data_IF_837193208148
#
_entry.id   IF_837193208148
#
_cell.length_a   1.000
_cell.length_b   1.000
_cell.length_c   1.000
_cell.angle_alpha   90.00
_cell.angle_beta   90.00
_cell.angle_gamma   90.00
#
_symmetry.space_group_name_H-M   'P 1'
#
loop_
_entity.id
_entity.type
_entity.pdbx_description
1 polymer ?
#
# COMPACT_ATOMS: atom_id res chain seq x y z
N UNK A 1 -34.07 -54.01 -66.41
CA UNK A 1 -33.40 -53.27 -67.54
C UNK A 1 -32.35 -52.34 -66.83
N UNK A 2 -31.05 -52.80 -67.34
CA UNK A 2 -30.04 -51.86 -67.33
C UNK A 2 -29.72 -50.97 -68.02
N UNK A 3 -28.76 -49.90 -67.97
CA UNK A 3 -27.63 -49.38 -67.15
C UNK A 3 -26.75 -48.59 -66.68
N UNK A 4 -25.73 -48.76 -66.56
CA UNK A 4 -24.20 -47.36 -66.52
C UNK A 4 -24.68 -46.33 -65.93
N UNK A 5 -23.60 -46.18 -65.13
CA UNK A 5 -22.02 -46.47 -64.96
C UNK A 5 -21.33 -45.03 -64.96
N UNK A 6 -20.30 -45.24 -64.15
CA UNK A 6 -19.18 -44.13 -64.19
C UNK A 6 -18.64 -43.47 -62.88
N UNK A 7 -17.73 -44.06 -62.48
CA UNK A 7 -16.53 -43.34 -62.23
C UNK A 7 -15.89 -42.21 -62.04
N UNK A 8 -15.36 -42.46 -60.35
CA UNK A 8 -14.39 -41.39 -60.29
C UNK A 8 -14.56 -39.99 -60.13
N UNK A 9 -14.11 -39.38 -59.07
CA UNK A 9 -12.79 -38.51 -59.09
C UNK A 9 -12.61 -38.55 -57.18
N UNK A 10 -11.54 -39.51 -57.20
CA UNK A 10 -10.39 -38.54 -55.54
C UNK A 10 -9.96 -37.49 -55.81
N UNK A 11 -10.38 -36.83 -54.83
CA UNK A 11 -9.90 -35.31 -54.58
C UNK A 11 -9.35 -35.18 -53.17
N UNK A 12 -7.40 -35.81 -53.54
CA UNK A 12 -6.78 -35.90 -52.15
C UNK A 12 -7.15 -34.36 -51.04
N UNK A 13 -7.68 -34.37 -49.97
CA UNK A 13 -8.41 -33.27 -49.01
C UNK A 13 -6.89 -33.30 -48.29
N UNK A 14 -5.56 -32.67 -48.32
CA UNK A 14 -4.84 -32.48 -47.42
C UNK A 14 -4.77 -31.43 -46.51
N UNK A 15 -5.29 -32.10 -45.09
CA UNK A 15 -5.18 -31.36 -44.13
C UNK A 15 -4.47 -30.86 -43.84
N UNK A 16 -3.69 -29.55 -43.82
CA UNK A 16 -2.91 -28.57 -43.42
C UNK A 16 -3.19 -28.51 -42.16
N UNK A 17 -2.58 -29.09 -41.02
CA UNK A 17 -2.51 -29.31 -39.45
C UNK A 17 -1.80 -28.40 -39.06
N UNK A 18 -1.53 -26.84 -39.23
CA UNK A 18 -0.83 -25.63 -38.35
C UNK A 18 -1.20 -25.94 -36.90
N UNK A 19 -0.04 -26.40 -36.54
CA UNK A 19 0.48 -26.47 -35.15
C UNK A 19 0.53 -24.65 -34.94
N UNK A 20 -0.46 -24.14 -34.27
CA UNK A 20 -0.48 -22.67 -33.85
C UNK A 20 0.15 -23.04 -32.25
N UNK A 21 1.73 -23.13 -32.33
CA UNK A 21 2.50 -22.36 -30.84
C UNK A 21 2.15 -21.90 -30.57
N UNK A 22 1.02 -21.66 -29.24
CA UNK A 22 0.80 -20.81 -28.11
C UNK A 22 2.19 -21.05 -27.14
N UNK A 23 2.76 -19.53 -27.69
CA UNK A 23 3.67 -19.44 -26.38
C UNK A 23 2.70 -18.97 -25.37
N UNK A 24 3.04 -19.59 -24.81
CA UNK A 24 2.33 -19.63 -23.11
C UNK A 24 3.80 -18.71 -22.53
N UNK A 25 3.41 -17.60 -22.93
CA UNK A 25 4.62 -16.39 -21.81
C UNK A 25 3.78 -16.05 -20.72
N UNK A 26 4.77 -17.59 -19.89
CA UNK A 26 4.69 -17.54 -18.20
C UNK A 26 5.04 -16.26 -17.46
N UNK A 27 4.02 -15.60 -17.59
CA UNK A 27 4.40 -14.63 -16.58
C UNK A 27 5.00 -14.77 -15.35
N UNK A 28 5.69 -15.36 -15.13
CA UNK A 28 6.37 -15.56 -13.54
C UNK A 28 5.96 -13.99 -13.03
N UNK A 29 5.26 -13.78 -12.57
CA UNK A 29 5.48 -12.61 -11.52
C UNK A 29 6.30 -12.63 -10.59
N UNK A 30 7.80 -11.96 -10.76
CA UNK A 30 8.23 -11.67 -10.29
C UNK A 30 7.96 -11.36 -9.11
N UNK A 31 7.94 -11.74 -7.48
CA UNK A 31 7.20 -11.51 -6.43
C UNK A 31 8.61 -10.09 -6.27
N UNK A 32 8.11 -9.39 -6.50
CA UNK A 32 9.10 -8.04 -6.23
C UNK A 32 9.62 -8.15 -4.75
N UNK A 33 10.51 -8.72 -4.67
CA UNK A 33 10.86 -8.42 -2.79
C UNK A 33 10.78 -7.02 -2.41
N UNK A 34 10.34 -6.73 -1.47
CA UNK A 34 10.13 -5.09 -0.82
C UNK A 34 10.92 -5.13 0.13
N UNK A 35 12.13 -4.14 -0.72
CA UNK A 35 13.35 -3.43 0.04
C UNK A 35 12.91 -2.17 0.92
N UNK A 36 14.29 -2.06 1.39
CA UNK A 36 14.23 -0.78 2.42
C UNK A 36 13.14 0.70 1.39
N UNK A 37 13.33 0.61 0.58
CA UNK A 37 13.72 1.86 -0.36
C UNK A 37 11.95 2.27 -0.45
N UNK A 38 11.52 0.73 -0.63
CA UNK A 38 10.10 0.67 -1.10
C UNK A 38 9.28 0.90 -0.13
N UNK A 39 9.56 0.06 0.94
CA UNK A 39 8.55 -0.06 2.33
C UNK A 39 8.75 1.63 2.66
N UNK A 40 9.87 2.53 2.81
CA UNK A 40 10.01 3.69 3.52
C UNK A 40 8.95 4.25 2.25
N UNK A 41 9.30 4.19 1.26
CA UNK A 41 8.51 5.30 0.15
C UNK A 41 6.98 5.43 0.09
N UNK A 42 6.30 3.92 0.84
CA UNK A 42 4.83 3.63 0.72
C UNK A 42 4.73 4.27 2.41
N UNK A 43 5.04 4.03 3.72
CA UNK A 43 5.03 4.28 4.71
C UNK A 43 4.90 6.24 4.38
N UNK A 44 5.84 6.84 4.11
CA UNK A 44 6.01 7.92 3.56
C UNK A 44 4.97 9.00 2.88
N UNK A 45 4.80 7.99 1.71
CA UNK A 45 3.69 8.85 0.94
C UNK A 45 1.74 8.57 1.60
N UNK A 46 1.46 7.32 2.51
CA UNK A 46 0.44 7.51 3.32
C UNK A 46 0.42 8.66 4.07
N UNK A 47 1.91 8.94 4.66
CA UNK A 47 1.51 9.91 6.08
C UNK A 47 1.39 11.13 5.08
N UNK A 48 1.84 11.53 3.75
CA UNK A 48 1.66 12.67 3.14
C UNK A 48 0.41 13.15 2.91
N UNK A 49 -0.67 11.54 2.09
CA UNK A 49 -1.63 11.41 1.70
C UNK A 49 -2.44 11.98 3.22
N UNK A 50 -2.57 11.38 3.97
CA UNK A 50 -3.28 11.62 5.35
C UNK A 50 -2.97 13.32 5.56
N UNK A 51 -1.77 14.08 5.58
CA UNK A 51 -1.53 15.40 6.00
C UNK A 51 -2.35 16.00 5.16
N UNK A 52 -2.30 15.36 4.12
CA UNK A 52 -3.10 16.91 2.37
C UNK A 52 -4.35 16.33 2.46
N UNK A 53 -5.11 16.17 3.61
CA UNK A 53 -6.59 16.33 3.87
C UNK A 53 -6.54 17.11 5.13
N UNK A 54 -5.89 17.84 5.67
CA UNK A 54 -5.86 18.91 6.54
C UNK A 54 -6.40 20.04 5.93
N UNK A 55 -7.51 20.81 5.59
CA UNK A 55 -7.51 22.10 5.07
C UNK A 55 -6.49 23.04 5.20
N UNK A 56 -6.11 23.45 3.83
CA UNK A 56 -4.87 24.65 4.03
C UNK A 56 -5.14 25.52 4.80
N UNK A 57 -6.43 26.27 4.69
CA UNK A 57 -5.83 27.44 6.15
C UNK A 57 -5.75 26.70 7.50
N UNK A 58 -5.86 25.55 7.52
CA UNK A 58 -5.48 25.14 9.03
C UNK A 58 -4.22 24.07 9.27
N UNK A 59 -3.37 24.33 8.48
CA UNK A 59 -2.15 23.67 8.14
C UNK A 59 -1.24 24.95 8.72
N UNK A 60 -0.32 24.72 9.59
CA UNK A 60 0.84 25.62 9.96
C UNK A 60 2.28 24.59 9.69
N UNK A 61 3.03 24.36 10.39
CA UNK A 61 4.19 23.53 10.54
C UNK A 61 3.68 22.20 9.52
N UNK A 62 4.43 21.91 9.08
CA UNK A 62 4.56 20.46 8.68
C UNK A 62 5.88 19.79 8.84
N UNK A 63 6.36 18.59 9.38
CA UNK A 63 7.63 18.22 9.66
C UNK A 63 7.42 16.31 9.41
N UNK A 64 8.26 15.44 8.28
CA UNK A 64 8.03 14.39 8.83
C UNK A 64 9.35 13.37 8.50
N UNK A 65 9.52 12.80 9.26
CA UNK A 65 10.88 12.13 9.69
C UNK A 65 11.57 11.48 8.72
N UNK A 66 12.74 11.56 8.49
CA UNK A 66 13.75 11.85 7.12
C UNK A 66 13.99 9.98 7.36
N UNK A 67 14.49 9.71 8.60
CA UNK A 67 15.58 8.57 8.83
C UNK A 67 14.95 8.16 10.49
N UNK A 68 14.62 7.22 10.52
CA UNK A 68 14.63 6.06 11.62
C UNK A 68 15.03 5.41 11.73
N UNK A 69 15.45 4.42 12.76
CA UNK A 69 15.34 3.03 13.24
C UNK A 69 14.61 1.79 12.91
N UNK A 70 14.80 0.75 12.46
CA UNK A 70 14.11 -0.26 12.02
C UNK A 70 13.81 -0.93 13.41
N UNK A 71 12.61 -1.61 13.06
CA UNK A 71 11.65 -2.72 13.90
C UNK A 71 11.38 -3.83 13.29
N UNK A 72 11.62 -4.60 14.24
CA UNK A 72 11.35 -6.30 13.63
C UNK A 72 9.82 -6.50 13.29
N UNK A 73 9.92 -7.48 12.17
CA UNK A 73 8.48 -8.22 11.50
C UNK A 73 8.34 -9.44 11.48
N UNK A 74 7.67 -10.49 11.45
CA UNK A 74 7.40 -11.69 11.77
C UNK A 74 8.39 -12.04 10.28
N UNK A 75 9.14 -13.32 10.44
CA UNK A 75 10.23 -14.33 9.36
C UNK A 75 11.35 -13.15 9.00
N UNK A 76 11.90 -12.79 10.51
CA UNK A 76 13.21 -12.09 10.57
C UNK A 76 13.20 -10.98 9.51
N UNK A 77 12.07 -10.35 8.94
CA UNK A 77 11.98 -9.06 8.53
C UNK A 77 12.11 -8.01 8.99
N UNK A 78 12.04 -6.57 8.80
CA UNK A 78 12.12 -5.53 9.34
C UNK A 78 10.56 -4.73 8.66
N UNK A 79 10.38 -3.37 9.65
CA UNK A 79 9.42 -2.75 9.24
C UNK A 79 10.34 -0.53 9.29
N UNK A 80 10.00 0.18 8.53
CA UNK A 80 10.82 1.22 8.58
C UNK A 80 9.20 2.18 9.51
N UNK A 81 9.38 2.66 10.78
CA UNK A 81 8.76 3.85 11.36
C UNK A 81 9.15 4.77 11.00
N UNK A 82 7.81 5.73 10.43
CA UNK A 82 7.79 6.87 10.52
C UNK A 82 7.07 7.87 11.24
N UNK A 83 6.76 8.94 11.20
CA UNK A 83 5.91 10.15 11.25
C UNK A 83 5.83 11.84 10.72
N UNK A 84 4.98 12.07 10.43
CA UNK A 84 4.44 13.58 10.09
C UNK A 84 3.69 13.92 11.41
N UNK A 85 4.02 14.79 11.84
CA UNK A 85 3.32 15.97 12.38
C UNK A 85 2.89 17.13 11.72
N UNK A 86 1.34 17.66 11.93
CA UNK A 86 0.93 18.84 11.45
C UNK A 86 0.31 19.86 12.47
N UNK A 87 1.17 20.69 12.33
CA UNK A 87 0.85 21.94 13.33
C UNK A 87 -0.51 22.59 12.85
N UNK A 88 -1.57 22.42 13.63
CA UNK A 88 -2.71 22.92 13.42
C UNK A 88 -3.23 24.31 13.70
N UNK A 89 -3.79 25.08 12.39
CA UNK A 89 -4.21 26.19 13.28
C UNK A 89 -5.12 26.58 13.28
N UNK A 90 -5.69 27.82 14.02
CA UNK A 90 -7.17 27.91 14.56
C UNK A 90 -7.85 27.17 15.17
N UNK A 91 -9.55 27.21 15.23
CA UNK A 91 -10.09 26.43 15.85
C UNK A 91 -10.72 24.82 14.90
N UNK A 92 -10.03 24.02 14.80
CA UNK A 92 -10.02 22.32 13.85
C UNK A 92 -11.11 21.27 15.32
N UNK A 93 -12.07 20.96 14.31
CA UNK A 93 -13.01 19.79 15.26
C UNK A 93 -12.08 18.38 14.98
N UNK A 94 -11.09 18.33 16.25
CA UNK A 94 -10.68 17.00 16.11
C UNK A 94 -11.38 16.10 15.93
N UNK A 95 -12.45 15.53 16.28
CA UNK A 95 -13.81 14.71 15.28
C UNK A 95 -13.75 14.30 14.25
N UNK A 96 -14.37 15.21 14.00
CA UNK A 96 -14.29 15.55 12.18
C UNK A 96 -13.21 15.70 11.63
N UNK A 97 -11.65 16.11 11.61
CA UNK A 97 -10.98 15.68 11.11
C UNK A 97 -10.35 14.55 10.75
N UNK A 98 -10.45 13.62 12.35
CA UNK A 98 -10.19 12.03 12.38
C UNK A 98 -11.19 11.30 11.29
N UNK A 99 -12.21 11.80 11.23
CA UNK A 99 -13.76 10.86 10.40
C UNK A 99 -13.07 11.44 9.00
N UNK A 100 -13.09 12.25 8.57
CA UNK A 100 -12.24 12.56 7.03
C UNK A 100 -11.08 11.69 6.92
N UNK A 101 -9.91 11.47 7.97
CA UNK A 101 -9.05 10.85 7.33
C UNK A 101 -9.23 9.04 7.36
N UNK A 102 -10.35 8.59 8.15
CA UNK A 102 -11.24 7.48 8.66
C UNK A 102 -11.62 6.80 6.90
N UNK A 103 -12.50 8.40 6.77
CA UNK A 103 -13.32 7.61 5.86
C UNK A 103 -12.11 7.77 4.57
N UNK A 104 -11.15 8.57 3.76
CA UNK A 104 -10.19 8.59 2.67
C UNK A 104 -9.39 7.33 2.79
N UNK A 105 -8.98 6.86 4.31
CA UNK A 105 -8.51 5.61 4.48
C UNK A 105 -9.58 4.18 4.51
N UNK A 106 -10.78 4.25 4.41
CA UNK A 106 -12.15 3.19 4.21
C UNK A 106 -12.27 3.45 2.35
N UNK A 107 -11.98 4.08 1.80
CA UNK A 107 -11.57 3.74 -0.14
C UNK A 107 -10.41 2.79 -0.19
N UNK A 108 -9.27 2.59 0.71
CA UNK A 108 -8.33 1.55 -0.29
C UNK A 108 -8.92 0.13 0.20
N UNK A 109 -8.41 -0.26 -0.83
CA UNK A 109 -8.95 -2.06 -1.17
C UNK A 109 -8.36 -2.66 0.02
N UNK A 110 -8.77 -3.87 0.76
CA UNK A 110 -8.13 -4.62 1.53
C UNK A 110 -7.43 -4.21 2.83
N UNK A 111 -7.89 -3.01 3.36
CA UNK A 111 -7.51 -2.38 5.06
C UNK A 111 -8.49 -2.59 5.43
N UNK A 112 -7.89 -2.45 6.77
CA UNK A 112 -8.75 -2.52 8.44
C UNK A 112 -9.07 -1.34 8.89
N UNK A 113 -9.63 -0.77 9.09
CA UNK A 113 -9.85 1.18 9.56
C UNK A 113 -10.63 0.84 10.92
N UNK A 114 -10.19 1.18 11.85
CA UNK A 114 -10.74 1.14 13.52
C UNK A 114 -10.69 2.65 13.98
N UNK A 115 -11.25 3.37 14.23
CA UNK A 115 -11.70 4.24 14.90
C UNK A 115 -11.61 4.33 16.67
N UNK A 116 -10.11 4.86 17.55
CA UNK A 116 -10.46 4.77 18.25
C UNK A 116 -9.90 5.87 19.28
N UNK A 117 -9.82 5.94 20.57
CA UNK A 117 -9.26 7.44 21.26
C UNK A 117 -7.49 6.62 21.48
N UNK A 118 -7.47 7.67 21.76
CA UNK A 118 -5.48 8.06 22.86
C UNK A 118 -5.89 7.71 24.13
N UNK A 119 -4.93 7.59 24.83
CA UNK A 119 -4.87 7.21 26.18
C UNK A 119 -5.45 8.53 26.88
N UNK A 120 -5.28 9.45 26.64
CA UNK A 120 -6.05 10.91 26.95
C UNK A 120 -7.20 11.31 26.83
N UNK A 121 -7.68 10.57 25.65
CA UNK A 121 -9.32 10.52 25.14
C UNK A 121 -8.94 11.20 23.70
N UNK A 122 -8.55 11.83 23.08
CA UNK A 122 -8.20 12.26 21.77
C UNK A 122 -8.88 11.30 20.85
N UNK A 123 -9.56 11.89 19.88
CA UNK A 123 -9.49 11.06 18.69
C UNK A 123 -8.61 10.59 17.91
N UNK A 124 -8.85 9.35 17.84
CA UNK A 124 -7.66 9.03 16.75
C UNK A 124 -8.29 7.54 16.12
N UNK A 125 -7.97 7.55 14.76
CA UNK A 125 -8.39 6.60 13.76
C UNK A 125 -6.73 5.60 13.27
N UNK A 126 -6.78 3.94 13.09
CA UNK A 126 -5.56 3.33 13.11
C UNK A 126 -6.27 3.10 11.73
N UNK A 127 -5.63 1.93 10.49
CA UNK A 127 -5.51 1.56 9.82
C UNK A 127 -4.47 0.55 9.55
N UNK A 128 -4.62 -0.93 8.97
CA UNK A 128 -4.06 -1.80 9.06
C UNK A 128 -4.10 -2.22 7.51
N UNK A 129 -2.76 -2.28 7.17
CA UNK A 129 -2.74 -2.68 5.45
C UNK A 129 -2.52 -4.59 5.26
N UNK A 130 -2.78 -4.63 4.21
CA UNK A 130 -2.49 -6.01 3.78
C UNK A 130 -1.24 -6.81 3.82
N UNK A 131 -0.08 -6.07 3.79
CA UNK A 131 1.44 -6.41 3.83
C UNK A 131 2.34 -6.71 5.60
N UNK A 132 1.45 -6.22 6.70
CA UNK A 132 2.31 -6.01 7.39
C UNK A 132 2.16 -4.37 7.93
N UNK A 133 1.63 -3.85 7.37
CA UNK A 133 1.74 -2.00 7.40
C UNK A 133 0.24 -1.57 8.59
N UNK A 134 1.16 -0.34 8.98
CA UNK A 134 0.03 0.01 10.21
C UNK A 134 0.35 1.29 9.92
N UNK A 135 -0.96 2.31 10.05
CA UNK A 135 -0.94 3.75 10.32
C UNK A 135 -1.95 4.27 11.31
N UNK A 136 -1.38 5.14 11.88
CA UNK A 136 -2.54 5.74 13.03
C UNK A 136 -2.20 7.12 12.57
N UNK A 137 -3.38 7.79 12.82
CA UNK A 137 -3.68 9.44 12.61
C UNK A 137 -4.30 10.07 14.03
N UNK A 138 -3.97 11.00 14.75
CA UNK A 138 -4.46 11.08 16.01
C UNK A 138 -4.09 12.67 16.10
N UNK A 139 -5.13 13.38 17.17
CA UNK A 139 -4.86 14.87 17.50
C UNK A 139 -4.16 15.02 18.96
N UNK A 140 -3.36 15.71 19.24
CA UNK A 140 -2.54 15.87 20.32
C UNK A 140 -2.50 17.26 20.62
N UNK A 141 -1.73 17.37 22.04
CA UNK A 141 -1.77 18.67 22.74
C UNK A 141 -2.98 19.79 22.14
N UNK A 142 -3.82 19.23 22.93
CA UNK A 142 -4.78 19.83 22.95
C UNK A 142 -5.75 20.81 21.67
N UNK A 143 -5.22 19.56 20.94
CA UNK A 143 -6.11 20.30 19.49
C UNK A 143 -4.91 20.61 18.13
N UNK A 144 -3.78 21.18 18.75
CA UNK A 144 -2.69 21.59 18.12
C UNK A 144 -2.09 21.07 17.12
N UNK A 145 -2.24 19.49 16.76
CA UNK A 145 -1.42 18.85 16.24
C UNK A 145 -2.25 17.77 16.04
N UNK A 146 -1.89 17.53 14.02
CA UNK A 146 -2.26 16.20 13.74
C UNK A 146 -1.29 15.64 13.68
N UNK A 147 -1.14 14.58 14.29
CA UNK A 147 0.16 13.31 14.77
C UNK A 147 -0.32 11.88 13.55
N UNK A 148 0.66 11.90 12.44
CA UNK A 148 0.22 10.52 11.67
C UNK A 148 1.67 9.78 12.10
N UNK A 149 1.52 8.20 12.07
CA UNK A 149 2.51 7.70 12.69
C UNK A 149 2.10 6.39 11.21
N UNK A 150 3.31 5.79 11.00
CA UNK A 150 3.39 4.45 9.31
C UNK A 150 4.99 3.30 10.58
N UNK A 151 4.34 2.44 10.46
CA UNK A 151 4.84 1.33 9.79
C UNK A 151 4.35 0.72 8.56
N UNK A 152 5.85 0.90 7.87
CA UNK A 152 5.74 0.32 6.54
C UNK A 152 5.52 -0.95 6.28
N UNK A 153 5.32 -1.71 5.23
CA UNK A 153 5.22 -2.93 5.13
C UNK A 153 6.45 -3.91 5.42
N UNK A 154 6.42 -5.09 5.87
CA UNK A 154 7.77 -5.14 5.98
C UNK A 154 8.63 -6.02 4.97
N UNK A 155 9.84 -6.06 4.73
CA UNK A 155 11.15 -6.22 4.09
C UNK A 155 12.58 -6.59 4.43
N UNK A 156 13.17 -7.07 3.75
CA UNK A 156 14.42 -7.86 3.91
C UNK A 156 15.56 -6.91 3.46
N UNK A 157 16.87 -6.48 4.50
CA UNK A 157 17.50 -5.82 4.19
C UNK A 157 18.71 -6.88 3.06
N UNK A 158 19.35 -5.78 2.46
CA UNK A 158 19.64 -5.75 1.30
C UNK A 158 21.30 -5.90 1.46
N UNK A 159 22.36 -6.84 1.15
CA UNK A 159 23.56 -7.18 1.46
C UNK A 159 24.45 -5.48 2.10
N UNK A 160 25.24 -5.35 3.25
CA UNK A 160 25.59 -4.73 3.62
C UNK A 160 24.88 -3.35 4.10
N UNK A 161 23.72 -3.84 4.39
CA UNK A 161 22.34 -2.68 5.31
C UNK A 161 22.82 -3.62 6.75
N UNK A 162 22.61 -2.70 7.75
CA UNK A 162 22.31 -3.59 9.10
C UNK A 162 21.51 -2.77 10.04
N UNK A 163 20.60 -3.79 10.67
CA UNK A 163 19.11 -3.40 10.88
C UNK A 163 19.47 -2.44 12.18
N UNK A 164 20.48 -2.30 13.02
CA UNK A 164 20.66 -1.07 14.05
C UNK A 164 21.15 0.21 13.52
N UNK A 165 21.02 -0.06 12.19
CA UNK A 165 20.85 1.79 11.64
C UNK A 165 19.78 2.55 11.25
N UNK A 166 19.99 3.64 11.44
CA UNK A 166 19.01 4.69 11.23
C UNK A 166 18.51 4.83 9.37
N UNK A 167 17.74 4.78 9.18
CA UNK A 167 17.27 4.85 7.28
C UNK A 167 16.17 5.61 6.85
#
# INVERSE_FOLDING_TARGET
>A
MNPRGKLAALVGMIALVAVLASCVSTNQGSETIMDLQTAKGIAMAMEDEAAALVPPENVGDQTQLKTAHLLGCPDDQLKWSGRTTVTLLGDVDAEAMIDVIAAAWEQKDGVVVERRSTRQGAPRVDMTGTQGDFYSASIWAPGTELKITSFSPCFELEEGQHPSDAY
#
